data_IF_178723185985
#
_entry.id   IF_178723185985
#
_cell.length_a   1.000
_cell.length_b   1.000
_cell.length_c   1.000
_cell.angle_alpha   90.00
_cell.angle_beta   90.00
_cell.angle_gamma   90.00
#
_symmetry.space_group_name_H-M   'P 1'
#
loop_
_entity.id
_entity.type
_entity.pdbx_description
1 polymer ?
#
# COMPACT_ATOMS: atom_id res chain seq x y z
N UNK A 1 1.23 13.13 -12.32
CA UNK A 1 0.28 12.23 -11.30
C UNK A 1 -0.75 12.35 -12.18
N UNK A 2 -1.54 11.43 -12.07
CA UNK A 2 -3.63 11.59 -12.74
C UNK A 2 -4.17 11.92 -11.92
N UNK A 3 -5.11 12.89 -12.75
CA UNK A 3 -5.95 13.85 -12.08
C UNK A 3 -6.50 13.48 -10.95
N UNK A 4 -7.22 12.18 -10.71
CA UNK A 4 -8.00 11.30 -9.83
C UNK A 4 -7.74 10.87 -8.93
N UNK A 5 -6.07 10.73 -8.67
CA UNK A 5 -5.04 10.58 -7.85
C UNK A 5 -4.89 12.22 -6.81
N UNK A 6 -4.55 13.35 -7.44
CA UNK A 6 -4.90 14.57 -7.29
C UNK A 6 -6.24 15.04 -6.38
N UNK A 7 -7.01 14.32 -6.69
CA UNK A 7 -8.16 14.27 -5.98
C UNK A 7 -8.01 13.84 -4.85
N UNK A 8 -7.29 12.52 -4.54
CA UNK A 8 -7.63 12.08 -2.76
C UNK A 8 -5.91 12.66 -2.08
N UNK A 9 -5.85 13.21 -2.15
CA UNK A 9 -4.54 13.86 -1.39
C UNK A 9 -4.30 15.36 -1.13
N UNK A 10 -3.66 15.60 0.20
CA UNK A 10 -3.03 16.63 0.48
C UNK A 10 -1.53 16.59 0.92
N UNK A 11 -0.71 16.93 -0.36
CA UNK A 11 0.27 16.30 -0.20
C UNK A 11 1.45 17.31 0.53
N UNK A 12 2.19 17.31 1.44
CA UNK A 12 2.86 18.66 2.49
C UNK A 12 4.51 17.95 1.93
N UNK A 13 4.96 18.48 0.99
CA UNK A 13 6.88 18.47 0.07
C UNK A 13 7.41 18.89 1.30
N UNK A 14 7.32 19.71 2.40
CA UNK A 14 8.16 19.96 3.65
C UNK A 14 8.99 19.05 3.76
N UNK A 15 10.62 19.55 3.81
CA UNK A 15 11.19 18.81 4.63
C UNK A 15 12.27 19.73 5.67
N UNK A 16 11.70 19.31 6.70
CA UNK A 16 12.03 20.38 8.40
C UNK A 16 13.48 20.37 8.57
N UNK A 17 14.61 19.11 8.46
CA UNK A 17 15.88 19.32 8.60
C UNK A 17 16.59 19.93 7.33
N UNK A 18 17.67 20.49 7.73
CA UNK A 18 18.35 21.17 6.26
C UNK A 18 19.16 19.94 5.48
N UNK A 19 19.82 18.97 6.65
CA UNK A 19 20.36 18.01 6.01
C UNK A 19 19.78 17.37 5.25
N UNK A 20 18.33 17.20 5.08
CA UNK A 20 17.27 16.12 4.50
C UNK A 20 17.48 17.24 3.26
N UNK A 21 17.58 18.26 2.88
CA UNK A 21 16.57 19.08 1.62
C UNK A 21 17.61 18.76 0.48
N UNK A 22 18.66 17.78 0.57
CA UNK A 22 19.29 17.64 -0.63
C UNK A 22 18.50 15.93 -1.09
N UNK A 23 17.89 15.76 -0.25
CA UNK A 23 16.85 13.94 -0.66
C UNK A 23 15.58 14.33 -1.45
N UNK A 24 15.17 15.26 -1.72
CA UNK A 24 13.67 15.45 -1.44
C UNK A 24 13.27 16.63 -2.22
N UNK A 25 12.38 17.02 -3.49
CA UNK A 25 12.05 18.70 -4.00
C UNK A 25 10.58 17.66 -4.56
N UNK A 26 9.93 17.89 -3.89
CA UNK A 26 8.33 17.34 -4.44
C UNK A 26 7.68 18.72 -5.63
N UNK A 27 7.77 18.52 -6.80
CA UNK A 27 6.99 19.23 -7.41
C UNK A 27 5.32 19.62 -7.40
N UNK A 28 4.86 20.44 -7.24
CA UNK A 28 3.75 21.14 -6.48
C UNK A 28 2.94 20.76 -7.59
N UNK A 29 2.91 20.76 -8.66
CA UNK A 29 2.09 20.62 -9.65
C UNK A 29 1.92 18.78 -9.93
N UNK A 30 2.46 18.22 -9.64
CA UNK A 30 2.22 16.85 -9.61
C UNK A 30 1.37 16.19 -8.43
N UNK A 31 0.88 17.36 -7.28
CA UNK A 31 0.45 16.38 -6.18
C UNK A 31 -0.97 17.09 -5.92
N UNK A 32 -1.74 16.68 -5.40
CA UNK A 32 -3.13 17.15 -4.82
C UNK A 32 -2.76 17.96 -3.30
N UNK A 33 -3.52 18.99 -3.35
CA UNK A 33 -3.72 20.23 -1.93
C UNK A 33 -4.84 20.09 -1.26
N UNK A 34 -5.69 19.46 -1.67
CA UNK A 34 -6.96 19.57 -1.08
C UNK A 34 -7.92 18.20 -0.96
N UNK A 35 -7.39 17.00 -1.20
CA UNK A 35 -7.90 15.66 -0.64
C UNK A 35 -8.01 15.40 0.60
N UNK A 36 -8.60 14.28 1.05
CA UNK A 36 -9.23 13.54 2.42
C UNK A 36 -7.94 13.26 3.30
N UNK A 37 -6.95 12.62 2.07
CA UNK A 37 -5.73 11.86 2.31
C UNK A 37 -4.69 12.81 2.87
N UNK A 38 -3.89 13.16 3.77
CA UNK A 38 -3.08 13.76 4.18
C UNK A 38 -1.80 12.90 3.77
N UNK A 39 -0.27 13.05 3.09
CA UNK A 39 0.56 12.10 2.69
C UNK A 39 1.80 13.33 2.47
N UNK A 40 2.80 12.78 2.57
CA UNK A 40 4.02 13.83 2.56
C UNK A 40 5.25 13.28 3.03
N UNK A 41 6.33 13.62 2.96
CA UNK A 41 7.55 13.52 3.84
C UNK A 41 7.27 13.83 5.75
N UNK A 42 8.05 12.57 5.82
CA UNK A 42 8.12 12.88 7.37
C UNK A 42 8.93 14.13 8.08
N UNK A 43 8.41 14.75 9.22
CA UNK A 43 9.16 15.64 9.66
C UNK A 43 10.53 15.35 9.93
N UNK A 44 10.52 14.16 10.79
CA UNK A 44 12.03 13.82 11.42
C UNK A 44 12.24 12.00 10.65
N UNK A 45 13.40 12.39 9.99
CA UNK A 45 14.00 10.88 9.63
C UNK A 45 14.95 10.00 10.06
N UNK A 46 14.65 8.74 9.62
CA UNK A 46 15.35 8.13 9.78
C UNK A 46 17.51 8.33 9.87
N UNK A 47 18.37 7.81 11.02
CA UNK A 47 19.53 8.50 11.05
C UNK A 47 20.27 8.03 9.96
N UNK A 48 20.18 7.09 9.61
CA UNK A 48 20.96 6.62 8.35
C UNK A 48 20.45 6.76 6.70
N UNK A 49 19.12 7.22 6.31
CA UNK A 49 18.65 7.13 5.72
C UNK A 49 19.03 8.01 4.51
N UNK A 50 19.71 9.24 5.24
CA UNK A 50 20.67 10.02 4.41
C UNK A 50 21.91 9.08 4.14
N UNK A 51 22.44 8.59 4.80
CA UNK A 51 23.67 7.99 4.58
C UNK A 51 23.60 6.57 3.92
N UNK A 52 22.55 6.02 3.43
CA UNK A 52 22.03 4.80 2.59
C UNK A 52 22.10 5.47 1.10
N UNK A 53 21.32 6.86 0.76
CA UNK A 53 21.19 7.36 -0.32
C UNK A 53 22.26 8.36 -0.90
N UNK A 54 22.90 8.30 0.16
CA UNK A 54 24.58 8.45 -0.41
C UNK A 54 25.41 8.06 -1.16
N UNK A 55 25.42 6.58 -0.24
CA UNK A 55 25.64 5.54 -0.74
C UNK A 55 25.23 4.90 -2.41
N UNK A 56 23.79 4.98 -2.51
CA UNK A 56 23.58 4.54 -3.57
C UNK A 56 23.91 5.64 -4.47
N UNK A 57 23.81 7.18 -4.40
CA UNK A 57 24.42 8.30 -5.26
C UNK A 57 26.06 7.64 -5.35
N UNK A 58 26.60 7.62 -4.67
CA UNK A 58 28.31 6.93 -4.93
C UNK A 58 28.05 5.68 -5.60
N UNK A 59 27.21 4.77 -5.58
CA UNK A 59 26.64 3.64 -6.65
C UNK A 59 26.99 4.28 -7.88
N UNK A 60 26.03 5.42 -8.16
CA UNK A 60 25.93 5.82 -9.69
C UNK A 60 24.74 5.58 -9.74
N UNK A 61 23.53 5.24 -9.06
CA UNK A 61 22.10 5.70 -8.68
C UNK A 61 22.06 7.03 -8.73
N UNK A 62 20.91 7.59 -9.64
CA UNK A 62 20.67 8.71 -9.66
C UNK A 62 19.66 8.68 -8.24
N UNK A 63 19.56 10.06 -7.59
CA UNK A 63 18.07 10.14 -6.89
C UNK A 63 16.70 10.82 -7.33
N UNK A 64 15.67 10.24 -7.22
CA UNK A 64 14.61 11.14 -7.47
C UNK A 64 13.99 11.45 -6.17
N UNK A 65 13.99 13.30 -6.61
CA UNK A 65 13.29 14.00 -5.76
C UNK A 65 11.93 14.07 -5.57
N UNK A 66 11.76 13.86 -6.51
CA UNK A 66 9.96 13.45 -6.33
C UNK A 66 9.06 12.13 -6.77
N UNK A 67 9.47 11.21 -5.46
CA UNK A 67 9.52 9.84 -5.61
C UNK A 67 7.99 9.69 -5.84
N UNK A 68 6.71 10.40 -5.93
CA UNK A 68 5.42 10.15 -5.86
C UNK A 68 4.82 11.02 -7.09
N UNK A 69 5.47 11.53 -7.82
CA UNK A 69 5.29 12.67 -9.26
C UNK A 69 4.29 11.51 -9.91
N UNK A 70 4.27 10.14 -9.52
CA UNK A 70 3.63 9.33 -10.66
C UNK A 70 4.14 9.27 -12.00
N UNK A 71 6.05 9.61 -11.61
CA UNK A 71 6.94 8.85 -12.57
C UNK A 71 7.48 7.60 -10.86
N UNK A 72 7.26 6.12 -11.70
CA UNK A 72 7.84 5.05 -10.26
C UNK A 72 8.65 5.12 -9.67
N UNK A 73 9.71 5.73 -8.85
CA UNK A 73 10.81 5.67 -8.70
C UNK A 73 10.36 6.41 -7.10
N UNK A 74 10.20 5.59 -6.52
CA UNK A 74 10.32 5.15 -4.86
C UNK A 74 9.10 6.28 -3.56
N UNK A 75 9.15 6.57 -2.90
CA UNK A 75 8.12 5.47 -1.63
C UNK A 75 7.73 6.73 -0.58
N UNK A 76 6.33 5.84 -0.08
CA UNK A 76 4.69 6.10 1.02
C UNK A 76 5.23 5.49 2.01
N UNK A 77 4.05 6.83 3.36
CA UNK A 77 2.95 5.74 3.87
C UNK A 77 1.64 6.38 3.87
N UNK A 78 0.73 5.73 4.67
CA UNK A 78 -0.64 6.22 4.20
C UNK A 78 -1.48 5.85 5.81
N UNK A 79 -2.35 7.26 6.18
CA UNK A 79 -3.70 6.45 6.99
C UNK A 79 -4.74 7.81 7.16
N UNK A 80 -5.92 7.36 7.14
CA UNK A 80 -7.31 8.51 7.04
C UNK A 80 -8.17 8.83 8.44
N UNK A 81 -9.26 9.48 8.57
CA UNK A 81 -10.23 9.37 8.61
C UNK A 81 -11.61 9.55 7.95
N UNK A 82 -12.40 8.67 7.58
CA UNK A 82 -13.57 8.94 6.90
C UNK A 82 -14.63 9.85 7.71
N UNK A 83 -15.41 10.56 7.63
CA UNK A 83 -16.66 11.25 7.52
C UNK A 83 -18.18 10.61 8.29
N UNK A 84 -18.55 10.67 9.24
CA UNK A 84 -19.79 9.91 9.76
C UNK A 84 -20.96 10.77 9.21
N UNK A 85 -21.70 9.75 7.99
CA UNK A 85 -22.78 10.40 7.85
C UNK A 85 -24.26 9.69 8.27
N UNK A 86 -25.10 10.00 8.57
CA UNK A 86 -26.20 9.71 9.15
C UNK A 86 -26.76 8.00 8.41
N UNK A 87 -26.74 8.10 7.05
CA UNK A 87 -27.20 7.34 6.37
C UNK A 87 -26.43 5.74 6.15
N UNK A 88 -24.97 6.28 7.10
CA UNK A 88 -23.97 5.06 6.70
C UNK A 88 -24.42 4.04 8.09
N UNK A 89 -24.66 3.21 7.78
CA UNK A 89 -24.81 1.65 8.99
C UNK A 89 -22.90 1.13 8.51
N UNK A 90 -21.94 1.07 9.48
CA UNK A 90 -21.47 0.13 9.90
C UNK A 90 -21.18 -0.80 10.79
N UNK A 91 -21.19 -2.05 10.20
CA UNK A 91 -21.29 -4.09 10.90
C UNK A 91 -19.47 -3.58 10.44
N UNK A 92 -18.80 -3.99 11.99
CA UNK A 92 -17.67 -4.77 12.40
C UNK A 92 -17.98 -5.90 12.92
N UNK A 93 -16.57 -6.87 12.64
CA UNK A 93 -16.56 -8.24 13.26
C UNK A 93 -17.62 -8.92 12.50
N UNK A 94 -17.92 -8.85 11.11
CA UNK A 94 -18.90 -9.71 10.39
C UNK A 94 -18.21 -9.67 9.28
N UNK A 95 -18.41 -11.50 9.00
CA UNK A 95 -17.63 -12.11 7.61
C UNK A 95 -18.66 -12.39 6.68
N UNK A 96 -18.30 -11.70 5.72
CA UNK A 96 -19.40 -12.13 4.21
C UNK A 96 -18.89 -13.51 3.73
N UNK A 97 -19.82 -13.93 3.66
CA UNK A 97 -19.31 -15.51 2.88
C UNK A 97 -19.85 -15.45 1.30
N UNK A 98 -20.80 -15.07 0.86
CA UNK A 98 -21.32 -15.10 -0.68
C UNK A 98 -22.50 -13.96 -0.05
N UNK A 99 -22.66 -13.48 -1.70
CA UNK A 99 -23.69 -12.91 -2.41
C UNK A 99 -24.82 -14.21 -2.99
N UNK A 100 -26.14 -13.33 -2.41
CA UNK A 100 -26.86 -14.00 -2.66
C UNK A 100 -27.92 -12.94 -4.00
N UNK A 101 -27.86 -14.01 -5.17
CA UNK A 101 -28.59 -13.08 -6.13
C UNK A 101 -30.17 -13.76 -6.32
N UNK A 102 -31.10 -12.67 -6.10
CA UNK A 102 -32.86 -13.50 -6.03
C UNK A 102 -32.82 -13.66 -4.75
N UNK A 103 -34.09 -14.28 -4.53
CA UNK A 103 -35.11 -14.64 -3.58
C UNK A 103 -34.24 -15.71 -2.91
N UNK A 104 -33.92 -15.79 -1.52
CA UNK A 104 -33.12 -16.90 -0.45
C UNK A 104 -34.30 -16.72 0.58
N UNK A 105 -34.48 -18.07 1.24
CA UNK A 105 -34.42 -18.40 2.44
C UNK A 105 -33.32 -18.77 3.76
N UNK A 106 -32.40 -18.48 2.96
CA UNK A 106 -31.12 -18.50 4.28
C UNK A 106 -31.07 -17.53 5.00
N UNK A 107 -30.80 -17.68 6.58
CA UNK A 107 -30.84 -16.54 7.56
C UNK A 107 -29.78 -16.93 8.28
N UNK A 108 -28.93 -15.72 8.76
CA UNK A 108 -29.43 -14.36 8.51
C UNK A 108 -28.62 -14.14 6.99
N UNK A 109 -29.02 -12.89 6.38
CA UNK A 109 -29.18 -11.85 5.89
C UNK A 109 -28.44 -10.82 5.53
N UNK A 110 -28.23 -9.52 5.04
CA UNK A 110 -28.49 -8.27 4.95
C UNK A 110 -28.71 -8.12 3.90
N UNK A 111 -29.53 -7.18 3.12
CA UNK A 111 -29.91 -6.96 2.04
C UNK A 111 -29.93 -5.47 1.65
N UNK A 112 -29.45 -5.82 0.13
CA UNK A 112 -29.11 -4.72 -0.74
C UNK A 112 -29.99 -4.10 -1.36
N UNK A 113 -30.56 -3.18 -1.78
CA UNK A 113 -32.21 -2.99 -2.58
C UNK A 113 -31.79 -2.53 -3.93
N UNK A 114 -30.20 -2.15 -4.53
CA UNK A 114 -29.77 -1.64 -5.70
C UNK A 114 -28.27 -2.24 -6.05
N UNK A 115 -27.62 -2.20 -5.13
CA UNK A 115 -25.88 -2.34 -5.76
C UNK A 115 -25.39 -3.43 -4.62
N UNK A 116 -24.35 -4.36 -4.72
CA UNK A 116 -23.52 -4.82 -3.66
C UNK A 116 -21.78 -4.45 -4.39
N UNK A 117 -21.36 -4.14 -3.96
CA UNK A 117 -20.06 -3.72 -4.11
C UNK A 117 -19.04 -4.67 -3.02
N UNK A 118 -18.15 -5.31 -4.06
CA UNK A 118 -17.17 -6.08 -3.27
C UNK A 118 -15.66 -5.37 -3.27
N UNK A 119 -14.93 -5.35 -1.80
CA UNK A 119 -14.18 -4.81 -1.68
C UNK A 119 -13.49 -5.66 -0.86
N UNK A 120 -13.78 -6.64 -0.02
CA UNK A 120 -12.51 -7.38 0.39
C UNK A 120 -11.27 -8.09 -0.38
N UNK A 121 -10.76 -7.17 -0.53
CA UNK A 121 -9.36 -7.01 -1.17
C UNK A 121 -9.15 -8.50 -2.67
N UNK A 122 -7.79 -8.75 -3.02
CA UNK A 122 -7.44 -9.52 -3.62
C UNK A 122 -7.59 -10.73 -3.27
N UNK A 123 -7.60 -11.58 -2.15
CA UNK A 123 -7.90 -12.97 -1.61
C UNK A 123 -9.43 -13.23 -1.50
N UNK A 124 -10.19 -12.31 -0.42
CA UNK A 124 -11.47 -12.71 -0.21
C UNK A 124 -12.31 -12.48 -1.09
N UNK A 125 -11.82 -11.24 -2.53
CA UNK A 125 -13.53 -11.07 -3.28
C UNK A 125 -13.24 -12.00 -3.95
N UNK A 126 -12.38 -12.44 -4.90
CA UNK A 126 -12.73 -14.07 -5.50
C UNK A 126 -13.03 -15.11 -4.68
N UNK A 127 -12.68 -15.61 -3.54
CA UNK A 127 -13.08 -16.19 -2.33
C UNK A 127 -14.48 -16.38 -2.64
N UNK A 128 -15.25 -15.00 -1.86
CA UNK A 128 -16.84 -14.63 -1.47
C UNK A 128 -17.58 -14.86 -3.09
N UNK A 129 -17.27 -14.46 -4.36
CA UNK A 129 -17.40 -14.96 -5.83
C UNK A 129 -17.61 -16.32 -5.83
N UNK A 130 -16.53 -17.18 -5.82
CA UNK A 130 -16.49 -18.33 -5.97
C UNK A 130 -17.64 -19.54 -5.03
N UNK A 131 -18.04 -19.14 -3.75
CA UNK A 131 -18.94 -19.58 -2.72
C UNK A 131 -20.65 -19.14 -3.37
N UNK A 132 -20.57 -17.82 -4.15
CA UNK A 132 -21.83 -17.19 -4.68
C UNK A 132 -21.96 -17.54 -5.79
N UNK A 133 -21.20 -18.85 -6.49
CA UNK A 133 -21.71 -19.29 -7.78
C UNK A 133 -21.15 -18.51 -8.95
N UNK A 134 -20.12 -17.86 -8.52
CA UNK A 134 -19.97 -16.85 -9.74
C UNK A 134 -18.12 -17.20 -10.15
N UNK A 135 -17.61 -18.48 -10.81
CA UNK A 135 -16.39 -17.85 -11.36
C UNK A 135 -16.22 -19.47 -12.23
N UNK A 136 -14.66 -20.19 -12.50
CA UNK A 136 -15.38 -21.41 -13.35
C UNK A 136 -16.22 -22.15 -13.03
N UNK A 137 -16.99 -23.04 -14.31
CA UNK A 137 -18.09 -24.10 -14.09
C UNK A 137 -17.59 -25.10 -13.01
N UNK A 138 -16.66 -26.05 -13.84
CA UNK A 138 -15.70 -26.81 -13.71
C UNK A 138 -15.48 -26.99 -11.94
N UNK A 139 -14.88 -26.07 -11.72
CA UNK A 139 -14.44 -26.15 -10.31
C UNK A 139 -15.86 -26.09 -9.40
N UNK A 140 -16.81 -25.30 -9.66
CA UNK A 140 -18.00 -24.46 -8.82
C UNK A 140 -18.52 -26.15 -8.95
N UNK A 141 -19.12 -27.05 -9.97
CA UNK A 141 -19.75 -28.29 -10.00
C UNK A 141 -18.74 -29.15 -9.67
N UNK A 142 -17.38 -29.35 -9.25
CA UNK A 142 -17.00 -30.10 -8.83
C UNK A 142 -16.83 -30.28 -7.12
N UNK A 143 -17.46 -28.93 -6.48
CA UNK A 143 -17.97 -28.80 -5.28
C UNK A 143 -19.35 -28.53 -4.99
N UNK A 144 -20.02 -28.82 -5.73
CA UNK A 144 -21.36 -29.40 -5.96
C UNK A 144 -22.21 -27.34 -5.44
N UNK A 145 -21.17 -26.73 -5.91
CA UNK A 145 -22.45 -25.28 -5.87
C UNK A 145 -22.53 -24.91 -6.88
N UNK A 146 -24.21 -24.34 -6.49
CA UNK A 146 -24.88 -24.11 -8.43
C UNK A 146 -23.84 -22.97 -9.03
N UNK A 147 -24.00 -22.92 -10.50
CA UNK A 147 -23.40 -22.44 -11.04
C UNK A 147 -24.40 -21.22 -11.43
N UNK A 148 -24.05 -19.92 -11.02
CA UNK A 148 -24.54 -18.80 -11.00
C UNK A 148 -24.02 -17.88 -12.35
N UNK A 149 -23.18 -17.91 -12.54
CA UNK A 149 -22.13 -17.48 -13.89
C UNK A 149 -20.98 -18.07 -13.86
N UNK A 150 -20.22 -18.67 -15.08
CA UNK A 150 -19.47 -18.90 -15.51
C UNK A 150 -18.16 -17.90 -16.01
N UNK A 151 -17.16 -17.54 -15.08
CA UNK A 151 -16.36 -17.01 -15.27
C UNK A 151 -14.69 -17.51 -14.95
N UNK A 152 -13.99 -18.23 -15.97
CA UNK A 152 -12.66 -18.59 -15.73
C UNK A 152 -12.18 -18.05 -15.45
N UNK A 153 -12.11 -16.61 -15.37
CA UNK A 153 -10.66 -15.97 -14.88
C UNK A 153 -10.98 -15.62 -13.19
N UNK A 154 -12.13 -16.06 -12.16
CA UNK A 154 -12.17 -15.78 -11.16
C UNK A 154 -11.05 -16.79 -10.16
N UNK A 155 -10.42 -16.39 -9.37
CA UNK A 155 -9.28 -17.21 -8.58
C UNK A 155 -7.97 -16.98 -9.21
N UNK A 156 -7.89 -16.93 -10.44
CA UNK A 156 -6.86 -17.06 -11.24
C UNK A 156 -5.70 -15.42 -11.41
N UNK A 157 -4.96 -15.25 -11.87
CA UNK A 157 -3.81 -14.41 -12.02
C UNK A 157 -3.07 -13.89 -10.97
N UNK A 158 -2.79 -14.31 -9.62
CA UNK A 158 -2.57 -13.72 -8.57
C UNK A 158 -1.40 -12.86 -8.92
N UNK A 159 -1.15 -11.93 -8.69
CA UNK A 159 0.37 -11.25 -8.13
C UNK A 159 0.21 -10.24 -7.39
N UNK A 160 2.00 -10.71 -6.62
CA UNK A 160 2.33 -9.79 -5.72
C UNK A 160 3.78 -9.40 -6.09
N UNK A 161 4.53 -9.15 -5.12
CA UNK A 161 5.96 -8.00 -5.14
C UNK A 161 6.50 -9.01 -4.09
N UNK A 162 7.40 -10.20 -5.01
CA UNK A 162 8.81 -10.78 -4.44
C UNK A 162 9.13 -9.81 -3.79
N UNK A 163 9.14 -10.46 -2.06
CA UNK A 163 10.37 -10.05 -1.45
C UNK A 163 11.25 -10.85 -1.04
N UNK A 164 12.42 -10.42 -1.03
CA UNK A 164 13.53 -11.14 -0.49
C UNK A 164 14.30 -9.79 0.05
N UNK A 165 14.52 -10.09 1.73
CA UNK A 165 14.98 -9.41 2.55
C UNK A 165 16.68 -9.63 2.58
N UNK A 166 17.00 -8.10 2.69
CA UNK A 166 18.75 -8.07 2.81
C UNK A 166 18.74 -8.01 4.13
N UNK A 167 19.66 -8.53 5.11
CA UNK A 167 20.13 -8.35 6.84
C UNK A 167 21.47 -7.80 6.85
N UNK A 168 21.46 -6.89 7.16
CA UNK A 168 22.79 -6.32 6.87
C UNK A 168 22.81 -5.59 9.02
N UNK A 169 24.14 -6.27 9.24
CA UNK A 169 24.81 -5.28 10.26
C UNK A 169 24.91 -4.19 9.84
N UNK A 170 24.37 -3.01 11.07
CA UNK A 170 24.94 -1.18 10.59
C UNK A 170 25.76 -1.07 12.34
N UNK A 171 26.24 0.37 11.56
CA UNK A 171 27.20 0.69 13.15
C UNK A 171 25.82 1.43 13.97
N UNK A 172 25.85 1.23 15.25
CA UNK A 172 25.17 1.54 16.26
C UNK A 172 24.92 2.98 16.42
N UNK A 173 26.44 3.91 16.41
CA UNK A 173 26.42 4.61 16.28
C UNK A 173 26.01 5.52 15.28
N UNK A 174 25.54 5.22 13.88
CA UNK A 174 25.09 5.40 12.60
C UNK A 174 23.31 5.48 12.62
N UNK A 175 22.79 4.55 13.21
CA UNK A 175 21.33 3.76 13.23
C UNK A 175 21.04 3.55 15.17
N UNK A 176 19.68 4.59 15.92
CA UNK A 176 19.54 4.16 16.75
C UNK A 176 18.14 3.41 16.82
N UNK A 177 17.85 2.47 15.80
CA UNK A 177 16.00 1.90 15.80
C UNK A 177 16.47 1.19 16.60
N UNK A 178 17.72 -0.17 16.76
CA UNK A 178 17.58 -1.29 17.07
C UNK A 178 17.63 -1.08 18.81
N UNK A 179 18.32 0.22 19.13
CA UNK A 179 18.34 0.50 20.73
C UNK A 179 16.84 1.35 21.46
N UNK A 180 16.00 1.53 20.75
CA UNK A 180 14.69 2.72 21.00
C UNK A 180 13.69 1.21 21.04
N UNK A 181 14.16 -0.16 20.31
CA UNK A 181 12.77 -0.95 20.19
C UNK A 181 13.08 -2.15 21.94
N UNK A 182 14.76 -1.82 21.89
CA UNK A 182 15.33 -2.57 22.91
C UNK A 182 15.27 -1.88 24.43
N UNK A 183 14.62 -0.81 24.85
CA UNK A 183 13.88 -0.26 25.62
C UNK A 183 12.82 0.56 25.58
N UNK A 184 11.94 0.01 26.76
CA UNK A 184 11.07 -0.06 26.51
C UNK A 184 10.21 1.20 27.36
N UNK A 185 11.18 1.73 28.27
CA UNK A 185 10.96 3.15 28.77
C UNK A 185 11.17 4.47 27.58
N UNK A 186 12.42 4.26 26.82
CA UNK A 186 11.84 5.04 25.57
C UNK A 186 10.78 4.48 24.87
N UNK A 187 10.10 3.33 24.58
CA UNK A 187 9.30 3.24 23.62
C UNK A 187 8.11 3.89 24.39
N UNK A 188 7.79 3.94 25.54
CA UNK A 188 6.19 4.78 26.40
C UNK A 188 6.96 5.73 26.42
N UNK A 189 7.89 6.42 26.54
CA UNK A 189 7.84 7.91 26.55
C UNK A 189 7.51 8.62 25.12
N UNK A 190 8.47 8.07 24.26
CA UNK A 190 7.80 7.96 22.60
C UNK A 190 6.06 8.09 22.29
N UNK A 191 5.53 6.90 22.93
CA UNK A 191 3.92 6.66 22.64
C UNK A 191 3.62 7.78 23.37
N UNK A 192 3.30 8.14 24.35
CA UNK A 192 2.92 9.39 25.33
C UNK A 192 3.42 10.96 24.65
N UNK A 193 4.33 10.55 23.74
CA UNK A 193 4.53 12.21 23.29
C UNK A 193 3.84 11.99 21.83
N UNK A 194 3.59 10.89 20.97
CA UNK A 194 2.46 10.72 19.90
C UNK A 194 1.26 11.43 20.12
N UNK A 195 0.93 10.25 21.62
CA UNK A 195 -0.62 10.64 22.02
C UNK A 195 -1.23 12.31 22.31
N UNK A 196 0.46 12.77 22.92
CA UNK A 196 0.27 14.64 23.08
C UNK A 196 0.01 15.01 21.92
N UNK A 197 0.85 14.71 20.64
CA UNK A 197 1.15 15.83 20.09
C UNK A 197 1.23 15.05 18.24
N UNK A 198 1.09 14.15 18.44
CA UNK A 198 1.29 13.37 16.86
C UNK A 198 3.20 13.52 16.79
N UNK A 199 4.12 13.94 17.59
CA UNK A 199 5.73 13.44 17.09
C UNK A 199 5.92 12.71 17.74
N UNK A 200 7.44 12.77 17.44
CA UNK A 200 8.50 12.04 18.54
C UNK A 200 8.91 10.53 17.70
N UNK A 201 9.60 10.24 18.29
CA UNK A 201 10.04 8.62 17.88
C UNK A 201 9.76 7.37 16.89
N UNK A 202 8.10 7.55 17.21
CA UNK A 202 7.06 6.84 17.10
C UNK A 202 6.43 7.03 15.41
N UNK A 203 6.37 8.30 14.97
CA UNK A 203 6.83 8.82 13.66
C UNK A 203 7.64 8.55 12.87
N UNK A 204 8.75 8.64 13.47
CA UNK A 204 10.16 7.57 12.73
C UNK A 204 9.43 6.22 12.52
N UNK A 205 10.34 5.41 13.62
CA UNK A 205 10.43 4.16 13.31
C UNK A 205 8.61 3.08 13.35
N UNK A 206 7.67 3.79 13.76
CA UNK A 206 6.49 3.14 13.19
C UNK A 206 6.06 3.04 11.45
N UNK A 207 6.54 3.68 10.88
CA UNK A 207 6.04 3.74 9.62
C UNK A 207 7.35 4.50 8.61
N UNK A 208 8.25 4.84 9.05
CA UNK A 208 9.37 5.41 7.72
C UNK A 208 9.79 3.70 7.29
N UNK A 209 10.30 3.73 5.94
CA UNK A 209 11.04 2.82 5.29
C UNK A 209 11.45 3.96 3.93
N UNK A 210 12.95 3.48 4.07
CA UNK A 210 13.66 4.11 2.93
C UNK A 210 14.12 2.77 2.04
N UNK A 211 14.06 2.81 0.28
CA UNK A 211 13.03 2.66 -0.48
C UNK A 211 13.29 2.55 -1.96
N UNK A 212 13.27 2.01 -2.51
CA UNK A 212 13.65 2.43 -4.26
C UNK A 212 13.62 1.75 -5.12
N UNK A 213 13.04 2.22 -6.42
CA UNK A 213 13.04 0.62 -7.57
C UNK A 213 13.95 1.26 -8.47
N UNK A 214 14.43 0.16 -9.24
CA UNK A 214 15.38 0.19 -10.31
C UNK A 214 14.81 -0.02 -11.92
N UNK A 215 14.45 0.50 -12.41
CA UNK A 215 13.83 0.89 -13.50
C UNK A 215 14.94 0.00 -14.45
N UNK A 216 14.07 -1.94 -14.88
CA UNK A 216 14.98 -2.23 -15.51
C UNK A 216 14.88 -2.54 -16.85
N UNK A 217 14.42 -1.57 -17.35
CA UNK A 217 14.41 -0.79 -18.93
C UNK A 217 15.54 -0.18 -19.33
N UNK A 218 16.31 0.09 -18.24
CA UNK A 218 17.71 0.27 -18.65
C UNK A 218 18.70 0.00 -17.97
N UNK A 219 18.61 -1.43 -17.49
CA UNK A 219 19.43 -2.64 -16.76
C UNK A 219 19.77 -3.55 -18.60
N UNK A 220 21.43 -3.76 -17.85
CA UNK A 220 22.04 -4.36 -18.82
C UNK A 220 21.15 -6.11 -18.58
N UNK A 221 20.63 -6.40 -17.33
CA UNK A 221 20.19 -7.63 -16.95
C UNK A 221 18.47 -7.73 -17.01
N UNK A 222 18.25 -6.95 -18.41
CA UNK A 222 17.31 -8.30 -18.40
C UNK A 222 16.99 -9.16 -19.22
N UNK A 223 16.03 -10.12 -18.72
CA UNK A 223 15.85 -11.46 -19.27
C UNK A 223 15.08 -11.67 -20.86
N UNK A 224 15.47 -11.69 -21.68
CA UNK A 224 15.17 -11.95 -22.63
C UNK A 224 13.41 -11.81 -22.77
N UNK A 225 12.90 -11.07 -23.17
CA UNK A 225 11.70 -11.02 -22.76
C UNK A 225 10.37 -11.84 -23.70
N UNK A 226 10.85 -12.98 -24.33
CA UNK A 226 10.43 -14.05 -24.54
C UNK A 226 9.39 -15.46 -23.68
N UNK A 227 10.16 -14.88 -22.49
CA UNK A 227 10.03 -15.97 -21.39
C UNK A 227 8.82 -15.09 -20.24
N UNK A 228 8.78 -13.50 -20.40
CA UNK A 228 7.80 -13.06 -19.88
C UNK A 228 6.73 -12.62 -21.12
N UNK A 229 6.47 -13.14 -21.67
CA UNK A 229 4.73 -12.81 -22.47
C UNK A 229 3.95 -13.45 -21.73
N UNK A 230 3.14 -12.63 -21.29
CA UNK A 230 1.64 -12.80 -21.00
C UNK A 230 0.76 -13.41 -21.54
N UNK A 231 0.26 -14.64 -21.42
CA UNK A 231 -0.75 -15.37 -21.66
C UNK A 231 -1.77 -14.71 -22.10
N UNK A 232 -2.48 -13.78 -21.20
CA UNK A 232 -3.96 -13.15 -21.36
C UNK A 232 -3.40 -11.38 -21.94
N UNK A 233 -2.42 -11.30 -22.99
CA UNK A 233 -2.56 -9.88 -23.77
C UNK A 233 -3.40 -10.22 -24.99
N UNK A 234 -4.39 -10.43 -25.15
CA UNK A 234 -4.92 -10.54 -26.50
C UNK A 234 -5.28 -9.30 -26.68
N UNK A 235 -5.73 -8.43 -28.20
CA UNK A 235 -5.56 -7.02 -28.30
C UNK A 235 -7.15 -6.74 -28.53
#
# INVERSE_FOLDING_TARGET
MQARFKSLETFNGGVTLSKDQKYANSVASDHGNSGALRVGYAEDWERDLSLSLDAFEAAGHKLNLDHNSGNPSAWLPLSTPLARDSVLRLLTCFRVLLIILGLSQATPYNFASRDVILSAGALDTPKIRLHSGIGPAADLESFNIPVVNDLPAIGQGRRDHYFVPLILALNPETNDRNSFFQDPAAMEAAMKQWEDNNTGLWTRYGCQLGSGWFNLTASPLRPNSKHFQHPYRNP
#
